data_IF_909925485869
#
_entry.id   IF_909925485869
#
_cell.length_a   1.000
_cell.length_b   1.000
_cell.length_c   1.000
_cell.angle_alpha   90.00
_cell.angle_beta   90.00
_cell.angle_gamma   90.00
#
_symmetry.space_group_name_H-M   'P 1'
#
loop_
_entity.id
_entity.type
_entity.pdbx_description
1 polymer ?
#
# COMPACT_ATOMS: atom_id res chain seq x y z
N UNK A 1 23.90 -3.89 -3.77
CA UNK A 1 23.76 -2.92 -3.05
C UNK A 1 22.44 -3.74 -2.48
N UNK A 2 22.54 -3.18 -1.07
CA UNK A 2 21.41 -4.08 -0.15
C UNK A 2 19.93 -2.55 -0.19
N UNK A 3 20.51 -1.59 -0.64
CA UNK A 3 19.69 -0.73 -0.57
C UNK A 3 18.49 -0.85 -2.11
N UNK A 4 19.44 -0.79 -2.73
CA UNK A 4 18.68 -0.85 -4.40
C UNK A 4 18.20 -2.45 -4.42
N UNK A 5 18.47 -3.48 -4.26
CA UNK A 5 17.56 -4.16 -4.13
C UNK A 5 16.65 -4.71 -3.18
N UNK A 6 16.35 -3.94 -1.71
CA UNK A 6 14.85 -3.57 -1.52
C UNK A 6 13.93 -2.62 -2.54
N UNK A 7 14.47 -1.44 -3.00
CA UNK A 7 14.04 -0.59 -4.09
C UNK A 7 13.07 -1.73 -5.18
N UNK A 8 14.05 -2.28 -5.93
CA UNK A 8 13.27 -3.16 -6.35
C UNK A 8 12.37 -4.71 -6.40
N UNK A 9 12.85 -4.69 -4.67
CA UNK A 9 11.71 -5.90 -4.38
C UNK A 9 10.60 -4.50 -3.92
N UNK A 10 10.22 -3.50 -3.17
CA UNK A 10 9.08 -2.98 -3.15
C UNK A 10 8.16 -2.71 -4.60
N UNK A 11 9.12 -2.04 -5.48
CA UNK A 11 8.51 -1.68 -6.25
C UNK A 11 7.87 -2.49 -7.73
N UNK A 12 8.20 -3.86 -7.71
CA UNK A 12 7.50 -4.91 -7.87
C UNK A 12 6.19 -5.09 -6.98
N UNK A 13 6.54 -5.00 -5.84
CA UNK A 13 5.20 -5.60 -4.55
C UNK A 13 4.20 -4.23 -4.99
N UNK A 14 4.45 -3.07 -5.22
CA UNK A 14 3.31 -2.03 -5.21
C UNK A 14 2.77 -1.78 -6.57
N UNK A 15 3.58 -2.53 -7.66
CA UNK A 15 3.05 -2.38 -9.30
C UNK A 15 2.07 -3.96 -9.39
N UNK A 16 2.69 -4.76 -8.14
CA UNK A 16 1.49 -6.03 -8.53
C UNK A 16 0.56 -5.99 -7.59
N UNK A 17 0.53 -5.08 -6.65
CA UNK A 17 -0.47 -4.74 -5.63
C UNK A 17 -1.45 -3.94 -6.50
N UNK A 18 -0.92 -2.87 -7.35
CA UNK A 18 -1.82 -1.80 -7.52
C UNK A 18 -2.21 -2.15 -8.73
N UNK A 19 -1.55 -2.95 -9.59
CA UNK A 19 -2.76 -3.63 -11.08
C UNK A 19 -3.80 -4.62 -10.12
N UNK A 20 -3.44 -5.46 -9.06
CA UNK A 20 -4.61 -5.91 -8.21
C UNK A 20 -5.58 -5.02 -8.10
N UNK A 21 -5.59 -3.85 -7.65
CA UNK A 21 -6.78 -3.13 -7.12
C UNK A 21 -7.25 -2.54 -8.52
N UNK A 22 -7.46 -2.80 -9.90
CA UNK A 22 -7.83 -2.84 -10.57
C UNK A 22 -8.46 -4.18 -11.70
N UNK A 23 -7.69 -5.18 -11.11
CA UNK A 23 -8.58 -6.59 -11.88
C UNK A 23 -9.41 -7.00 -10.63
N UNK A 24 -9.46 -6.97 -9.49
CA UNK A 24 -9.92 -7.69 -8.39
C UNK A 24 -10.32 -6.19 -7.12
N UNK A 25 -10.95 -5.38 -7.84
CA UNK A 25 -11.12 -4.26 -6.56
C UNK A 25 -12.29 -4.45 -5.53
N UNK A 26 -13.25 -5.48 -5.55
CA UNK A 26 -13.93 -6.37 -4.73
C UNK A 26 -13.51 -6.67 -3.73
N UNK A 27 -11.93 -7.36 -3.84
CA UNK A 27 -11.31 -7.73 -2.86
C UNK A 27 -10.54 -6.32 -1.43
N UNK A 28 -10.42 -5.59 -2.45
CA UNK A 28 -10.04 -4.19 -1.65
C UNK A 28 -11.47 -3.68 -1.10
N UNK A 29 -12.95 -3.78 -1.69
CA UNK A 29 -13.76 -3.02 -1.34
C UNK A 29 -13.80 -3.32 0.23
N UNK A 30 -13.21 -5.15 0.81
CA UNK A 30 -14.18 -5.91 1.79
C UNK A 30 -13.80 -4.76 3.15
N UNK A 31 -12.85 -4.29 2.69
CA UNK A 31 -12.00 -3.22 3.84
C UNK A 31 -11.97 -2.02 3.96
N UNK A 32 -13.15 -1.18 3.15
CA UNK A 32 -13.44 0.08 3.56
C UNK A 32 -14.28 0.60 4.24
N UNK A 33 -14.36 1.07 5.39
CA UNK A 33 -15.01 1.37 5.87
C UNK A 33 -16.45 2.16 5.70
N UNK A 34 -17.45 1.39 6.38
CA UNK A 34 -18.63 1.74 5.87
C UNK A 34 -19.04 3.29 5.34
N UNK A 35 -19.06 3.74 6.00
CA UNK A 35 -19.18 5.09 6.36
C UNK A 35 -18.41 5.98 5.08
N UNK A 36 -17.30 5.59 5.02
CA UNK A 36 -16.57 5.85 3.68
C UNK A 36 -17.63 6.17 2.06
N UNK A 37 -18.07 7.10 0.90
CA UNK A 37 -18.09 6.93 0.03
C UNK A 37 -17.55 6.88 -1.07
N UNK A 38 -17.86 6.69 -2.32
CA UNK A 38 -17.28 6.47 -3.57
C UNK A 38 -15.59 5.32 -3.17
N UNK A 39 -16.34 4.25 -2.93
CA UNK A 39 -15.55 2.87 -2.57
C UNK A 39 -14.46 2.82 -3.80
N UNK A 40 -15.53 2.40 -5.39
CA UNK A 40 -14.75 1.98 -6.20
C UNK A 40 -13.69 3.07 -6.25
N UNK A 41 -14.03 4.24 -6.45
CA UNK A 41 -12.64 5.12 -7.05
C UNK A 41 -12.02 5.25 -5.81
N UNK A 42 -11.90 5.05 -4.68
CA UNK A 42 -11.12 5.48 -3.70
C UNK A 42 -10.14 3.89 -3.82
N UNK A 43 -10.68 2.66 -4.33
CA UNK A 43 -9.65 1.55 -4.75
C UNK A 43 -8.73 2.18 -6.11
N UNK A 44 -9.70 2.19 -7.03
CA UNK A 44 -8.82 2.33 -8.20
C UNK A 44 -7.71 3.88 -8.32
N UNK A 45 -8.10 4.88 -7.50
CA UNK A 45 -7.08 6.21 -7.16
C UNK A 45 -5.87 5.25 -6.81
N UNK A 46 -6.22 4.60 -5.47
CA UNK A 46 -5.10 3.77 -4.71
C UNK A 46 -3.91 2.91 -5.52
N UNK A 47 -5.53 2.39 -6.81
CA UNK A 47 -4.46 1.24 -7.34
C UNK A 47 -3.44 2.16 -8.10
N UNK A 48 -3.87 3.40 -8.76
CA UNK A 48 -3.05 3.77 -9.95
C UNK A 48 -1.87 4.62 -8.88
N UNK A 49 -1.95 4.99 -8.03
CA UNK A 49 -0.75 5.73 -7.34
C UNK A 49 0.19 4.80 -6.48
N UNK A 50 -0.12 3.37 -6.47
CA UNK A 50 0.48 2.53 -6.20
C UNK A 50 1.36 1.79 -7.06
N UNK A 51 0.85 2.10 -8.39
CA UNK A 51 1.54 1.60 -9.81
C UNK A 51 2.36 2.72 -9.92
N UNK A 52 2.31 3.65 -10.22
CA UNK A 52 2.68 4.68 -10.19
C UNK A 52 3.77 4.97 -9.77
N UNK A 53 3.76 5.39 -8.39
CA UNK A 53 5.50 4.98 -7.43
C UNK A 53 6.19 4.11 -7.19
N UNK A 54 5.70 3.29 -8.02
CA UNK A 54 6.37 2.02 -7.76
C UNK A 54 7.26 1.84 -8.84
N UNK A 55 6.69 2.04 -10.26
CA UNK A 55 7.42 2.32 -11.28
C UNK A 55 8.22 2.99 -11.19
N UNK A 56 8.29 4.70 -10.55
CA UNK A 56 8.81 5.28 -10.75
C UNK A 56 10.13 5.77 -9.62
N UNK A 57 9.72 4.75 -8.61
CA UNK A 57 10.77 4.45 -7.61
C UNK A 57 11.87 3.60 -8.36
N UNK A 58 12.14 2.90 -9.29
CA UNK A 58 13.01 2.39 -10.32
C UNK A 58 14.22 3.66 -10.12
N UNK A 59 13.29 4.47 -11.12
CA UNK A 59 14.77 5.70 -11.26
C UNK A 59 14.76 6.54 -10.33
N UNK A 60 16.56 6.55 -10.40
CA UNK A 60 16.93 7.67 -9.21
C UNK A 60 16.51 8.92 -9.11
N UNK A 61 16.30 9.44 -10.33
CA UNK A 61 16.03 11.10 -10.51
C UNK A 61 14.38 11.46 -9.87
N UNK A 62 13.92 9.95 -10.35
CA UNK A 62 12.04 10.38 -9.61
C UNK A 62 11.86 9.61 -8.43
N UNK A 63 12.94 9.36 -7.72
CA UNK A 63 12.57 7.74 -6.79
C UNK A 63 12.42 9.03 -5.45
N UNK A 64 12.71 10.09 -5.11
CA UNK A 64 12.68 10.80 -3.96
C UNK A 64 10.94 11.16 -3.90
N UNK A 65 10.46 11.43 -4.84
CA UNK A 65 8.83 11.76 -5.04
C UNK A 65 8.12 10.33 -4.89
N UNK A 66 8.47 9.14 -5.88
CA UNK A 66 7.96 8.32 -5.52
C UNK A 66 7.89 7.86 -3.99
N UNK A 67 9.42 7.82 -3.33
CA UNK A 67 9.42 7.19 -2.08
C UNK A 67 8.19 8.35 -1.04
N UNK A 68 8.15 9.58 -1.08
CA UNK A 68 7.07 9.95 -0.52
C UNK A 68 5.51 9.81 -1.35
N UNK A 69 5.52 9.77 -2.14
CA UNK A 69 4.15 9.60 -2.85
C UNK A 69 3.70 7.94 -2.25
N UNK A 70 4.79 6.85 -1.88
CA UNK A 70 4.02 6.01 -1.23
C UNK A 70 4.15 6.15 0.15
N UNK A 71 4.56 6.97 0.80
CA UNK A 71 4.43 7.22 2.28
C UNK A 71 3.20 7.80 2.38
N UNK A 72 2.62 8.96 1.46
CA UNK A 72 1.48 9.21 1.49
C UNK A 72 -0.19 8.05 1.37
N UNK A 73 0.56 7.29 0.26
CA UNK A 73 -0.49 6.08 0.30
C UNK A 73 -0.89 5.54 1.13
N UNK A 74 0.32 5.33 2.04
CA UNK A 74 0.41 4.50 3.36
C UNK A 74 -0.48 4.66 4.63
N UNK A 75 0.02 6.16 4.94
CA UNK A 75 -1.09 6.87 5.51
C UNK A 75 -2.87 6.90 4.99
N UNK A 76 -2.77 7.19 3.67
CA UNK A 76 -4.08 7.23 3.34
C UNK A 76 -5.27 5.86 3.49
N UNK A 77 -4.44 4.74 3.32
CA UNK A 77 -4.76 3.90 3.01
C UNK A 77 -4.86 2.98 4.64
N UNK A 78 -4.21 3.17 5.97
CA UNK A 78 -4.41 3.28 7.23
C UNK A 78 -5.44 2.83 7.58
N UNK A 79 -6.69 3.62 7.67
CA UNK A 79 -7.98 3.81 7.65
C UNK A 79 -8.94 2.29 7.38
N UNK A 80 -8.45 1.85 6.28
CA UNK A 80 -8.72 0.59 5.98
C UNK A 80 -7.91 -0.54 6.48
N UNK A 81 -6.94 -0.80 6.83
CA UNK A 81 -6.23 -2.13 7.54
C UNK A 81 -6.53 -1.50 8.74
N UNK A 82 -6.54 -0.60 9.79
CA UNK A 82 -7.30 -0.03 10.53
C UNK A 82 -8.72 -1.06 10.48
N UNK A 83 -9.39 -0.90 9.85
CA UNK A 83 -10.82 -1.40 10.09
C UNK A 83 -11.11 -2.79 9.80
N UNK A 84 -9.64 -3.32 8.97
CA UNK A 84 -9.67 -4.87 8.90
C UNK A 84 -9.23 -5.31 10.55
N UNK A 85 -8.24 -4.55 10.77
CA UNK A 85 -7.82 -5.08 12.13
C UNK A 85 -8.69 -5.16 13.57
N UNK A 86 -9.49 -4.00 13.31
CA UNK A 86 -10.38 -3.90 14.57
C UNK A 86 -11.73 -5.13 14.16
N UNK A 87 -12.00 -5.42 12.98
CA UNK A 87 -12.78 -6.50 12.55
C UNK A 87 -12.39 -8.28 12.68
N UNK A 88 -10.94 -8.39 13.38
CA UNK A 88 -10.48 -9.67 13.71
C UNK A 88 -10.07 -9.89 12.28
N UNK A 89 -10.30 -9.30 11.24
CA UNK A 89 -10.11 -10.31 9.84
C UNK A 89 -11.32 -10.69 8.95
N UNK A 90 -12.36 -10.60 9.90
CA UNK A 90 -13.63 -11.70 9.30
C UNK A 90 -13.90 -10.49 8.23
N UNK A 91 -13.86 -9.56 7.96
CA UNK A 91 -14.23 -9.28 6.55
C UNK A 91 -13.47 -8.91 5.39
N UNK A 92 -12.79 -9.52 5.73
CA UNK A 92 -11.92 -10.44 4.48
C UNK A 92 -11.40 -12.04 4.34
N UNK A 93 -12.07 -12.40 5.68
CA UNK A 93 -11.79 -14.08 5.88
C UNK A 93 -10.35 -14.39 6.42
N UNK A 94 -9.71 -13.64 6.59
CA UNK A 94 -8.24 -13.72 7.09
C UNK A 94 -8.40 -14.10 8.91
N UNK A 95 -7.40 -14.35 9.14
CA UNK A 95 -6.86 -14.42 10.95
C UNK A 95 -6.72 -13.68 11.28
N UNK A 96 -7.46 -13.59 12.88
CA UNK A 96 -6.91 -12.29 13.92
C UNK A 96 -5.33 -11.83 13.34
N UNK A 97 -4.68 -12.73 13.93
CA UNK A 97 -3.00 -12.65 13.80
C UNK A 97 -2.77 -11.67 12.94
N UNK A 98 -3.15 -12.21 11.55
CA UNK A 98 -2.87 -11.77 10.00
C UNK A 98 -3.10 -10.10 9.83
N UNK A 99 -4.62 -10.10 10.41
CA UNK A 99 -5.14 -8.39 10.65
C UNK A 99 -4.02 -7.66 11.79
N UNK A 100 -3.89 -7.95 12.26
CA UNK A 100 -3.66 -7.03 13.40
C UNK A 100 -2.08 -6.79 13.13
N UNK A 101 -1.44 -8.14 12.71
CA UNK A 101 -0.21 -8.25 11.82
C UNK A 101 0.11 -7.23 10.94
N UNK A 102 -0.88 -6.76 9.81
CA UNK A 102 -0.50 -5.95 9.12
C UNK A 102 -0.05 -4.76 9.37
N UNK A 103 -0.98 -3.89 10.47
CA UNK A 103 -0.76 -2.65 11.07
C UNK A 103 1.40 -2.50 10.95
N UNK A 104 1.82 -3.44 11.90
CA UNK A 104 3.44 -3.46 12.10
C UNK A 104 4.02 -2.93 10.39
N UNK A 105 3.62 -4.01 9.64
CA UNK A 105 4.58 -4.34 8.46
C UNK A 105 3.64 -3.05 7.09
N UNK A 106 2.83 -1.91 7.72
CA UNK A 106 2.59 -0.90 7.16
C UNK A 106 3.56 0.25 8.10
N UNK A 107 3.62 0.34 9.33
CA UNK A 107 5.11 0.84 9.60
C UNK A 107 5.92 0.43 8.87
N UNK A 108 6.81 -0.89 9.30
CA UNK A 108 7.99 -1.09 8.27
C UNK A 108 8.28 -0.50 6.47
N UNK A 109 7.21 -0.85 6.33
CA UNK A 109 6.69 -0.10 4.23
C UNK A 109 7.34 0.87 4.38
N UNK A 110 6.79 1.69 5.59
CA UNK A 110 6.66 3.74 5.72
C UNK A 110 8.58 3.48 5.92
N UNK A 111 9.09 3.18 6.57
CA UNK A 111 10.07 2.97 6.79
C UNK A 111 11.17 3.13 5.92
N UNK A 112 10.95 2.00 5.67
CA UNK A 112 11.96 1.38 3.66
C UNK A 112 11.75 2.61 3.12
N UNK A 113 9.71 3.23 2.40
CA UNK A 113 10.55 4.34 1.88
C UNK A 113 11.18 5.79 2.16
N UNK A 114 11.19 5.73 3.44
CA UNK A 114 11.70 6.79 4.08
C UNK A 114 13.47 6.91 3.85
N UNK A 115 13.51 5.57 3.73
CA UNK A 115 15.03 5.26 3.70
C UNK A 115 15.43 5.15 2.05
N UNK A 116 14.53 4.93 1.09
CA UNK A 116 14.98 4.93 -0.38
C UNK A 116 14.36 6.73 -0.71
N UNK A 117 14.08 7.15 -0.30
CA UNK A 117 13.91 8.58 -0.27
C UNK A 117 15.39 9.35 -0.29
N UNK A 118 16.56 8.75 0.81
CA UNK A 118 17.39 9.22 0.52
C UNK A 118 18.72 9.13 -0.07
N UNK A 119 19.57 9.79 0.08
CA UNK A 119 20.53 9.81 -1.24
C UNK A 119 21.68 8.31 -0.55
#
# INVERSE_FOLDING_TARGET
DLKFITILIMSCFYMNVGVKHFVEPEWFLQIMPPNFSHHYQAVYWSGFFELLFGFLLINPNTRFIASWGIIFVMITVFPANLYLAINDGTVMGISKELAWGRLPFQYVFIGLAYWHAQD
#
